data_IF_983211490123
#
_entry.id   IF_983211490123
#
_cell.length_a   1.000
_cell.length_b   1.000
_cell.length_c   1.000
_cell.angle_alpha   90.00
_cell.angle_beta   90.00
_cell.angle_gamma   90.00
#
_symmetry.space_group_name_H-M   'P 1'
#
loop_
_entity.id
_entity.type
_entity.pdbx_description
1 polymer ?
#
# COMPACT_ATOMS: atom_id res chain seq x y z
N UNK A 1 -9.85 9.90 27.00
CA UNK A 1 -10.67 8.87 26.61
C UNK A 1 -9.93 7.22 26.55
N UNK A 2 -10.25 6.30 27.08
CA UNK A 2 -8.93 5.47 27.56
C UNK A 2 -8.96 4.52 26.13
N UNK A 3 -8.26 3.77 25.64
CA UNK A 3 -7.43 3.07 24.76
C UNK A 3 -9.13 1.76 24.27
N UNK A 4 -9.68 1.42 25.52
CA UNK A 4 -10.49 0.63 25.68
C UNK A 4 -11.90 1.11 24.68
N UNK A 5 -12.10 2.38 25.21
CA UNK A 5 -13.15 3.18 24.35
C UNK A 5 -13.12 4.05 23.02
N UNK A 6 -11.71 3.94 22.61
CA UNK A 6 -11.82 4.21 21.23
C UNK A 6 -11.90 3.13 20.30
N UNK A 7 -11.88 1.67 20.96
CA UNK A 7 -11.93 0.28 20.41
C UNK A 7 -13.14 0.04 19.95
N UNK A 8 -13.72 0.35 21.30
CA UNK A 8 -15.34 -0.62 21.35
C UNK A 8 -16.40 0.95 20.37
N UNK A 9 -15.55 2.23 20.17
CA UNK A 9 -16.30 2.89 19.18
C UNK A 9 -16.29 2.46 17.78
N UNK A 10 -14.66 1.96 17.77
CA UNK A 10 -14.28 2.01 16.13
C UNK A 10 -15.51 0.32 15.88
N UNK A 11 -15.06 -0.58 16.47
CA UNK A 11 -15.98 -1.76 16.52
C UNK A 11 -17.24 -1.12 16.48
N UNK A 12 -18.13 -0.49 16.98
CA UNK A 12 -19.43 0.08 16.50
C UNK A 12 -19.87 0.64 15.34
N UNK A 13 -18.92 1.61 15.05
CA UNK A 13 -18.58 1.86 13.58
C UNK A 13 -18.69 1.08 12.51
N UNK A 14 -17.79 -0.12 12.62
CA UNK A 14 -17.57 -1.28 11.66
C UNK A 14 -18.50 -1.91 11.44
N UNK A 15 -19.44 -2.36 12.53
CA UNK A 15 -21.07 -2.97 12.68
C UNK A 15 -21.96 -2.06 11.48
N UNK A 16 -21.99 -0.81 12.03
CA UNK A 16 -22.85 0.33 11.23
C UNK A 16 -22.50 0.13 9.68
N UNK A 17 -21.19 0.55 9.64
CA UNK A 17 -20.83 0.60 8.24
C UNK A 17 -20.97 -0.98 6.91
N UNK A 18 -20.92 -2.13 7.88
CA UNK A 18 -20.82 -2.96 6.97
C UNK A 18 -21.48 -3.46 5.87
N UNK A 19 -22.88 -3.47 6.47
CA UNK A 19 -24.26 -3.54 5.47
C UNK A 19 -24.13 -2.22 4.18
N UNK A 20 -23.61 -1.33 4.15
CA UNK A 20 -23.41 -0.48 3.64
C UNK A 20 -21.53 -0.97 2.59
N UNK A 21 -20.88 -1.81 3.14
CA UNK A 21 -19.44 -2.13 2.41
C UNK A 21 -20.09 -3.19 1.58
N UNK A 22 -20.86 -4.34 2.14
CA UNK A 22 -21.26 -5.04 1.23
C UNK A 22 -21.52 -5.09 -0.07
N UNK A 23 -22.98 -3.98 0.41
CA UNK A 23 -23.75 -3.31 -0.83
C UNK A 23 -22.50 -2.54 -1.90
N UNK A 24 -21.98 -2.04 -1.29
CA UNK A 24 -21.25 -1.14 -2.56
C UNK A 24 -20.22 -2.82 -3.37
N UNK A 25 -19.47 -3.44 -2.90
CA UNK A 25 -18.63 -4.54 -3.13
C UNK A 25 -19.31 -5.71 -3.80
N UNK A 26 -20.67 -5.75 -3.51
CA UNK A 26 -21.89 -6.47 -4.20
C UNK A 26 -22.30 -5.59 -5.49
N UNK A 27 -22.23 -4.71 -5.88
CA UNK A 27 -22.27 -3.87 -7.51
C UNK A 27 -20.52 -4.04 -7.95
N UNK A 28 -19.86 -4.74 -7.98
CA UNK A 28 -18.72 -4.93 -8.49
C UNK A 28 -18.93 -6.37 -9.45
N UNK A 29 -19.80 -6.23 -10.26
CA UNK A 29 -19.76 -7.99 -10.82
C UNK A 29 -19.23 -8.65 -12.70
N UNK A 30 -17.71 -7.42 -12.60
CA UNK A 30 -17.11 -7.37 -13.66
C UNK A 30 -15.61 -7.00 -13.81
N UNK A 31 -15.01 -6.82 -14.24
CA UNK A 31 -13.71 -6.35 -14.39
C UNK A 31 -13.49 -4.78 -14.23
N UNK A 32 -12.59 -4.30 -13.27
CA UNK A 32 -12.62 -2.77 -12.84
C UNK A 32 -12.38 -2.16 -14.38
N UNK A 33 -13.09 -1.16 -13.82
CA UNK A 33 -13.34 0.14 -15.20
C UNK A 33 -11.93 0.57 -15.62
N UNK A 34 -11.00 0.63 -15.32
CA UNK A 34 -9.79 0.90 -14.57
C UNK A 34 -8.43 0.81 -14.18
N UNK A 35 -7.65 0.55 -15.26
CA UNK A 35 -6.17 -0.07 -14.36
C UNK A 35 -6.24 0.24 -13.11
N UNK A 36 -5.50 -0.25 -12.39
CA UNK A 36 -5.29 -0.05 -11.17
C UNK A 36 -3.36 0.03 -10.99
N UNK A 37 -3.09 1.69 -10.19
CA UNK A 37 -1.77 1.58 -10.26
C UNK A 37 -1.40 1.68 -8.93
N UNK A 38 0.16 0.65 -9.32
CA UNK A 38 0.83 -0.05 -7.92
C UNK A 38 2.61 1.07 -7.55
N UNK A 39 2.62 1.82 -6.64
CA UNK A 39 3.50 2.36 -6.56
C UNK A 39 4.78 2.03 -5.94
N UNK A 40 6.03 1.41 -6.64
CA UNK A 40 6.56 0.26 -6.30
C UNK A 40 7.88 1.18 -5.92
N UNK A 41 8.87 0.66 -4.61
CA UNK A 41 10.32 0.87 -4.10
C UNK A 41 10.71 0.51 -3.20
N UNK A 42 11.97 0.56 -3.40
CA UNK A 42 12.76 0.38 -1.92
C UNK A 42 12.09 1.31 -0.91
N UNK A 43 12.27 0.95 0.70
CA UNK A 43 11.70 1.66 1.56
C UNK A 43 12.94 3.06 1.70
N UNK A 44 12.01 4.12 1.89
CA UNK A 44 12.75 5.65 2.01
C UNK A 44 13.33 6.61 0.40
N UNK A 45 12.97 5.73 -0.30
CA UNK A 45 12.92 6.50 -1.39
C UNK A 45 12.36 7.95 -2.08
N UNK A 46 11.04 8.23 -0.93
CA UNK A 46 10.54 9.47 -1.42
C UNK A 46 9.16 9.31 -2.09
N UNK A 47 8.57 7.74 -2.07
CA UNK A 47 7.60 7.30 -2.46
C UNK A 47 6.22 8.72 -2.06
N UNK A 48 6.46 8.69 -0.63
CA UNK A 48 5.33 9.44 0.09
C UNK A 48 5.05 10.66 -0.70
N UNK A 49 6.14 11.44 -0.92
CA UNK A 49 6.19 12.53 -1.99
C UNK A 49 5.66 12.56 -3.70
N UNK A 50 5.89 11.51 -3.56
CA UNK A 50 5.78 11.04 -5.19
C UNK A 50 4.13 10.91 -5.14
N UNK A 51 3.12 10.02 -4.07
CA UNK A 51 2.09 9.83 -4.12
C UNK A 51 1.28 10.85 -3.39
N UNK A 52 1.30 11.71 -3.02
CA UNK A 52 1.47 13.02 -2.57
C UNK A 52 0.60 13.63 -3.78
N UNK A 53 2.08 13.68 -4.68
CA UNK A 53 1.80 14.19 -6.44
C UNK A 53 1.12 13.34 -6.42
N UNK A 54 1.03 13.11 -6.99
CA UNK A 54 0.02 11.66 -8.12
C UNK A 54 -1.35 12.16 -7.38
N UNK A 55 -1.86 12.51 -6.32
CA UNK A 55 -3.57 12.37 -6.05
C UNK A 55 -3.66 13.77 -6.12
N UNK A 56 -2.89 14.75 -5.87
CA UNK A 56 -3.01 16.33 -5.80
C UNK A 56 -3.05 16.73 -7.14
N UNK A 57 -2.14 16.42 -7.80
CA UNK A 57 -2.14 17.16 -9.80
C UNK A 57 -3.16 15.70 -10.58
N UNK A 58 -3.16 15.17 -10.23
CA UNK A 58 -4.13 13.90 -11.00
C UNK A 58 -5.48 13.77 -10.32
N UNK A 59 -6.25 13.07 -11.12
CA UNK A 59 -7.95 12.35 -10.73
C UNK A 59 -7.59 10.99 -10.35
N UNK A 60 -6.87 10.96 -9.40
CA UNK A 60 -6.76 8.93 -8.96
C UNK A 60 -7.93 8.63 -7.40
N UNK A 61 -8.33 7.52 -7.41
CA UNK A 61 -8.91 6.92 -6.42
C UNK A 61 -7.54 6.50 -5.90
N UNK A 62 -7.81 6.34 -3.85
CA UNK A 62 -6.68 6.40 -3.34
C UNK A 62 -7.50 5.43 -1.85
N UNK A 63 -6.88 4.63 -0.92
CA UNK A 63 -6.79 4.68 0.57
C UNK A 63 -6.05 5.89 1.41
N UNK A 64 -7.39 6.36 1.83
CA UNK A 64 -7.05 7.95 2.83
C UNK A 64 -6.87 6.92 4.12
N UNK A 65 -6.07 8.43 5.35
CA UNK A 65 -6.22 7.99 6.30
C UNK A 65 -7.52 7.41 7.19
N UNK A 66 -9.04 8.22 6.40
CA UNK A 66 -10.02 7.83 7.05
C UNK A 66 -10.31 6.23 6.61
N UNK A 67 -10.45 6.05 5.33
CA UNK A 67 -10.15 4.46 4.73
C UNK A 67 -9.37 3.44 5.68
N UNK A 68 -8.34 4.20 6.08
CA UNK A 68 -7.39 3.17 6.82
C UNK A 68 -7.78 2.78 8.35
N UNK A 69 -8.00 4.01 8.94
CA UNK A 69 -8.32 4.05 10.43
C UNK A 69 -9.96 2.99 10.33
N UNK A 70 -10.91 2.80 8.97
CA UNK A 70 -11.76 1.99 8.46
C UNK A 70 -11.92 0.61 8.07
N UNK A 71 -10.59 0.56 8.40
CA UNK A 71 -10.11 -0.94 7.43
C UNK A 71 -10.62 -1.97 7.27
N UNK A 72 -11.74 -2.51 8.29
CA UNK A 72 -12.85 -3.14 7.40
C UNK A 72 -13.81 -3.01 6.56
N UNK A 73 -14.07 -1.86 6.64
CA UNK A 73 -15.47 -0.93 5.70
C UNK A 73 -15.00 0.33 4.89
N UNK A 74 -13.29 0.07 3.77
CA UNK A 74 -12.74 1.37 3.61
C UNK A 74 -13.59 2.07 2.61
N UNK A 75 -14.53 0.86 1.76
CA UNK A 75 -15.22 1.51 1.08
C UNK A 75 -16.23 2.71 0.85
N UNK A 76 -16.77 2.16 2.31
CA UNK A 76 -18.32 3.12 2.77
C UNK A 76 -17.57 4.15 3.76
N UNK A 77 -16.55 3.69 4.56
CA UNK A 77 -15.64 4.83 5.26
C UNK A 77 -15.22 6.13 4.17
N UNK A 78 -14.89 6.02 3.00
CA UNK A 78 -14.46 7.12 1.88
C UNK A 78 -15.81 7.41 1.41
N UNK A 79 -17.11 6.09 1.02
CA UNK A 79 -17.63 7.31 0.63
C UNK A 79 -18.51 8.22 1.47
N UNK A 80 -18.76 7.94 2.86
CA UNK A 80 -19.18 9.16 4.01
C UNK A 80 -18.41 10.41 3.99
N UNK A 81 -17.03 10.05 3.88
CA UNK A 81 -15.96 11.28 3.97
C UNK A 81 -15.61 11.93 2.41
N UNK A 82 -16.31 11.82 1.42
CA UNK A 82 -16.21 11.99 0.31
C UNK A 82 -15.75 13.01 0.09
N UNK A 83 -16.57 14.20 0.69
CA UNK A 83 -16.79 15.42 0.40
C UNK A 83 -15.34 15.76 1.03
N UNK A 84 -15.14 15.94 1.66
CA UNK A 84 -13.42 15.34 2.71
C UNK A 84 -12.43 14.85 2.15
N UNK A 85 -12.09 14.29 1.13
CA UNK A 85 -11.46 13.37 0.52
C UNK A 85 -11.30 14.56 -0.86
N UNK A 86 -12.00 14.47 -1.79
CA UNK A 86 -11.82 15.77 -3.24
C UNK A 86 -11.55 16.89 -2.39
N UNK A 87 -11.16 17.31 -1.53
CA UNK A 87 -10.65 18.74 -0.74
C UNK A 87 -9.50 18.17 -0.50
N UNK A 88 -8.65 16.98 -0.30
CA UNK A 88 -7.53 16.87 -0.07
C UNK A 88 -6.66 18.28 -0.60
N UNK A 89 -5.69 18.99 0.39
CA UNK A 89 -4.34 19.85 -0.06
C UNK A 89 -3.19 18.93 0.35
N UNK A 90 -2.59 18.36 -0.28
CA UNK A 90 -0.94 18.26 0.17
C UNK A 90 -0.26 19.25 0.46
N UNK A 91 0.49 19.02 1.96
CA UNK A 91 1.17 19.67 2.62
C UNK A 91 2.93 19.38 2.37
N UNK A 92 2.87 18.19 1.64
CA UNK A 92 3.83 17.89 1.15
C UNK A 92 4.86 17.35 2.26
N UNK A 93 4.29 17.07 3.08
CA UNK A 93 5.36 16.78 4.77
C UNK A 93 4.85 15.30 4.87
N UNK A 94 5.60 14.53 5.16
CA UNK A 94 5.68 13.32 5.71
C UNK A 94 6.60 12.83 7.14
N UNK A 95 6.04 11.86 8.24
CA UNK A 95 6.85 11.48 8.90
C UNK A 95 7.09 10.12 9.00
N UNK A 96 8.42 9.95 8.02
CA UNK A 96 8.63 8.67 7.78
C UNK A 96 7.66 7.36 6.74
N UNK A 97 6.74 8.39 6.34
CA UNK A 97 5.86 8.15 5.28
C UNK A 97 4.75 8.39 5.58
N UNK A 98 4.35 8.45 6.75
CA UNK A 98 3.12 8.95 7.17
C UNK A 98 2.43 10.77 7.10
N UNK A 99 1.09 10.42 6.24
CA UNK A 99 1.27 11.84 5.72
C UNK A 99 -0.14 12.02 6.64
N UNK A 100 -0.39 13.30 6.98
CA UNK A 100 -1.11 13.75 8.53
C UNK A 100 -2.68 14.40 7.85
N UNK A 101 -3.35 13.86 8.29
CA UNK A 101 -5.14 14.16 7.84
C UNK A 101 -5.65 13.12 7.55
N UNK A 102 -7.41 13.21 7.55
CA UNK A 102 -8.43 12.44 7.72
C UNK A 102 -8.17 12.30 6.25
N UNK A 103 -8.31 13.35 5.11
CA UNK A 103 -8.16 13.04 3.34
C UNK A 103 -6.59 12.36 2.91
N UNK A 104 -5.59 12.25 4.15
CA UNK A 104 -4.28 12.05 3.18
C UNK A 104 -4.01 10.73 2.77
N UNK A 105 -3.46 10.25 1.75
CA UNK A 105 -3.55 9.28 1.27
C UNK A 105 -2.69 8.62 1.58
N UNK A 106 -2.74 7.55 1.80
CA UNK A 106 -2.36 6.37 2.88
C UNK A 106 -2.15 4.71 2.41
N UNK A 107 -1.15 4.37 2.59
CA UNK A 107 -0.58 2.90 2.11
C UNK A 107 -2.01 1.52 2.46
N UNK A 108 -2.92 1.82 3.23
CA UNK A 108 -3.95 1.01 3.51
C UNK A 108 -2.86 -0.38 4.27
N UNK A 109 -2.27 -0.29 4.84
CA UNK A 109 -1.53 -1.29 5.88
C UNK A 109 -2.71 -2.09 6.31
N UNK A 110 -3.29 -1.61 7.46
CA UNK A 110 -4.39 -2.51 7.78
C UNK A 110 -5.44 -2.92 7.37
N UNK A 111 -5.88 -2.66 5.91
CA UNK A 111 -6.84 -2.56 4.97
C UNK A 111 -6.24 -3.85 4.01
N UNK A 112 -4.78 -4.06 3.68
CA UNK A 112 -4.34 -4.98 2.96
C UNK A 112 -3.58 -6.45 4.27
N UNK A 113 -3.72 -6.03 5.40
CA UNK A 113 -3.17 -6.90 6.47
C UNK A 113 -4.53 -7.85 6.55
N UNK A 114 -5.75 -7.73 6.33
CA UNK A 114 -6.88 -8.54 5.80
C UNK A 114 -6.50 -9.73 5.68
N UNK A 115 -5.94 -9.31 3.87
CA UNK A 115 -5.96 -10.57 2.94
C UNK A 115 -4.47 -11.00 2.70
N UNK A 116 -3.64 -10.10 2.77
CA UNK A 116 -2.23 -10.38 2.88
C UNK A 116 -1.07 -9.91 4.13
N UNK A 117 -0.86 -10.89 4.80
CA UNK A 117 0.04 -10.60 5.97
C UNK A 117 1.79 -10.08 4.93
N UNK A 118 2.19 -9.12 6.40
CA UNK A 118 3.66 -9.08 5.65
C UNK A 118 4.41 -10.06 5.96
N UNK A 119 5.37 -9.90 5.29
CA UNK A 119 6.26 -11.21 4.74
C UNK A 119 7.34 -11.06 4.06
N UNK A 120 7.97 -12.00 3.64
CA UNK A 120 8.53 -12.48 2.77
C UNK A 120 7.96 -12.31 1.34
N UNK A 121 8.52 -12.43 0.00
CA UNK A 121 8.95 -12.00 -1.36
C UNK A 121 7.59 -13.49 -1.80
N UNK A 122 6.10 -12.84 -2.13
CA UNK A 122 5.77 -13.81 -3.08
C UNK A 122 4.85 -13.39 -4.25
N UNK A 123 4.27 -14.14 -4.56
CA UNK A 123 3.75 -14.69 -6.47
C UNK A 123 2.81 -15.31 -6.67
N UNK A 124 2.07 -15.67 -7.91
CA UNK A 124 0.99 -15.40 -8.19
C UNK A 124 0.69 -17.34 -7.98
N UNK A 125 1.46 -17.65 -7.08
CA UNK A 125 1.18 -19.25 -6.72
C UNK A 125 0.58 -19.45 -5.08
N UNK A 126 0.37 -17.72 -4.99
CA UNK A 126 -0.39 -17.80 -3.69
C UNK A 126 -2.13 -17.66 -3.56
N UNK A 127 -2.04 -17.08 -5.04
CA UNK A 127 -3.66 -16.94 -5.32
C UNK A 127 -5.20 -17.97 -4.81
N UNK A 128 -4.86 -19.17 -4.60
CA UNK A 128 -6.05 -20.26 -4.29
C UNK A 128 -5.71 -19.57 -2.61
N UNK A 129 -5.37 -19.21 -2.14
CA UNK A 129 -5.21 -18.87 -0.56
C UNK A 129 -6.12 -17.26 -0.45
N UNK A 130 -6.22 -16.36 -1.36
CA UNK A 130 -6.56 -15.22 -0.72
C UNK A 130 -8.15 -14.75 -1.57
N UNK A 131 -8.71 -13.88 -0.76
CA UNK A 131 -9.99 -13.78 -1.12
C UNK A 131 -10.23 -12.50 -2.41
N UNK A 132 -9.44 -13.24 -3.54
CA UNK A 132 -9.21 -12.50 -4.62
C UNK A 132 -10.71 -11.86 -5.12
N UNK A 133 -11.73 -12.14 -4.95
CA UNK A 133 -12.97 -11.28 -5.41
C UNK A 133 -13.24 -10.46 -4.87
N UNK A 134 -13.24 -10.16 -3.13
CA UNK A 134 -13.07 -9.10 -2.55
C UNK A 134 -12.10 -8.01 -2.49
N UNK A 135 -10.82 -8.35 -3.03
CA UNK A 135 -9.74 -7.70 -2.98
C UNK A 135 -10.29 -6.58 -4.84
N UNK A 136 -10.44 -7.41 -5.95
CA UNK A 136 -10.97 -6.85 -6.77
C UNK A 136 -12.27 -5.88 -6.48
N UNK A 137 -13.42 -6.49 -6.05
CA UNK A 137 -14.44 -5.48 -5.69
C UNK A 137 -14.43 -4.19 -4.72
N UNK A 138 -13.01 -4.31 -3.75
CA UNK A 138 -12.98 -3.64 -2.67
C UNK A 138 -12.30 -2.02 -3.91
N UNK A 139 -11.49 -2.35 -4.32
CA UNK A 139 -10.38 -1.62 -5.38
C UNK A 139 -11.20 -1.38 -6.26
N UNK A 140 -12.09 -2.18 -7.01
CA UNK A 140 -13.33 -1.70 -8.38
C UNK A 140 -14.03 -0.53 -7.51
N UNK A 141 -14.70 -1.18 -6.72
CA UNK A 141 -15.65 0.37 -6.21
C UNK A 141 -14.79 0.78 -5.47
N UNK A 142 -13.63 1.67 -5.07
CA UNK A 142 -12.97 2.17 -5.04
C UNK A 142 -12.94 3.42 -6.05
N UNK A 143 -12.75 2.85 -6.81
CA UNK A 143 -12.50 3.59 -8.26
C UNK A 143 -14.02 4.05 -9.22
N UNK A 144 -14.49 3.40 -9.01
CA UNK A 144 -16.00 3.62 -9.25
C UNK A 144 -16.78 4.28 -7.98
N UNK A 145 -16.69 4.97 -7.27
CA UNK A 145 -16.65 5.79 -5.92
C UNK A 145 -16.11 7.31 -6.38
N UNK A 146 -14.95 7.15 -6.86
CA UNK A 146 -14.31 8.64 -7.47
C UNK A 146 -14.47 8.74 -8.58
N UNK A 147 -14.92 7.82 -9.50
CA UNK A 147 -14.77 7.66 -10.92
C UNK A 147 -13.59 8.08 -11.46
N UNK A 148 -12.64 7.79 -11.09
CA UNK A 148 -11.07 7.45 -11.36
C UNK A 148 -10.24 6.30 -11.09
N UNK A 149 -9.20 5.96 -11.91
CA UNK A 149 -8.10 4.73 -11.64
C UNK A 149 -7.94 4.59 -10.03
N UNK A 150 -7.94 3.43 -9.69
CA UNK A 150 -7.02 3.84 -8.50
C UNK A 150 -5.71 3.26 -8.47
N UNK A 151 -5.10 4.35 -7.45
CA UNK A 151 -3.47 4.30 -7.49
C UNK A 151 -3.18 3.93 -5.48
N UNK A 152 -2.75 3.21 -5.42
CA UNK A 152 -1.73 3.04 -4.01
C UNK A 152 -0.54 2.58 -4.08
N UNK A 153 0.14 3.38 -2.85
CA UNK A 153 1.52 3.68 -2.78
C UNK A 153 1.73 2.40 -1.33
N UNK A 154 2.24 1.65 -1.17
CA UNK A 154 2.43 0.32 -0.15
C UNK A 154 3.49 0.06 -0.33
N UNK A 155 4.89 0.14 0.87
CA UNK A 155 6.08 -0.43 0.03
C UNK A 155 6.03 -2.06 -0.47
N UNK A 156 5.33 -3.05 0.50
CA UNK A 156 5.29 -4.24 0.73
C UNK A 156 5.12 -4.60 -0.65
N UNK A 157 3.89 -4.05 -1.41
CA UNK A 157 4.13 -4.44 -3.07
C UNK A 157 4.94 -4.57 -4.12
N UNK A 158 6.32 -3.82 -3.42
CA UNK A 158 7.50 -4.38 -4.33
C UNK A 158 7.57 -5.63 -4.05
N UNK A 159 7.58 -6.39 -2.98
CA UNK A 159 7.52 -8.00 -2.41
C UNK A 159 6.30 -9.04 -3.58
N UNK A 160 5.51 -8.33 -4.46
CA UNK A 160 4.13 -9.16 -4.64
C UNK A 160 4.01 -8.70 -6.42
N UNK A 161 4.69 -8.00 -6.80
CA UNK A 161 4.10 -7.71 -8.43
C UNK A 161 3.85 -8.51 -8.74
N UNK A 162 4.19 -9.90 -9.11
CA UNK A 162 3.53 -10.80 -10.34
C UNK A 162 2.33 -11.33 -9.65
N UNK A 163 1.98 -11.06 -8.20
CA UNK A 163 1.08 -11.40 -7.29
C UNK A 163 -0.28 -10.62 -7.52
N UNK A 164 0.09 -9.33 -7.53
CA UNK A 164 -0.97 -8.21 -7.77
C UNK A 164 -1.31 -8.41 -9.41
N UNK A 165 0.00 -8.34 -10.44
CA UNK A 165 -0.79 -8.35 -11.47
C UNK A 165 -1.83 -9.86 -12.19
N UNK A 166 -1.53 -10.84 -11.23
CA UNK A 166 -2.41 -11.93 -11.36
C UNK A 166 -3.47 -11.88 -10.54
N UNK A 167 -3.62 -10.81 -9.78
CA UNK A 167 -5.24 -10.69 -8.84
C UNK A 167 -5.69 -9.34 -9.32
N UNK A 168 -4.95 -8.26 -10.33
CA UNK A 168 -6.07 -7.26 -10.70
C UNK A 168 -5.06 -7.63 -12.82
N UNK A 169 -5.80 -8.25 -13.33
CA UNK A 169 -4.93 -8.34 -14.67
C UNK A 169 -5.20 -6.80 -14.93
N UNK A 170 -3.97 -6.52 -15.80
CA UNK A 170 -3.54 -5.22 -16.92
C UNK A 170 -3.50 -3.94 -15.39
N UNK A 171 -3.23 -4.35 -14.00
CA UNK A 171 -2.51 -3.06 -13.82
C UNK A 171 -1.47 -2.96 -13.83
N UNK A 172 -0.98 -1.48 -13.30
CA UNK A 172 -0.02 -0.28 -14.01
C UNK A 172 0.90 -0.49 -12.76
N UNK A 173 2.54 -0.54 -12.76
CA UNK A 173 3.35 -0.34 -12.27
C UNK A 173 3.92 0.94 -11.96
N UNK A 174 4.94 1.38 -11.31
CA UNK A 174 5.50 2.63 -11.01
C UNK A 174 7.03 2.58 -10.12
N UNK A 175 7.99 2.59 -10.54
CA UNK A 175 9.10 2.40 -9.93
C UNK A 175 9.53 3.92 -9.28
N UNK A 176 9.78 4.25 -8.11
CA UNK A 176 10.37 5.77 -7.88
C UNK A 176 12.06 4.82 -7.46
N UNK A 177 12.96 5.50 -7.82
CA UNK A 177 14.08 5.68 -7.87
C UNK A 177 15.09 6.04 -6.91
N UNK A 178 15.80 6.14 -5.88
CA UNK A 178 16.68 7.09 -5.28
C UNK A 178 18.21 6.37 -5.41
N UNK A 179 19.04 7.47 -5.07
CA UNK A 179 20.42 7.38 -5.25
C UNK A 179 20.40 5.93 -3.85
N UNK A 180 21.49 4.56 -4.47
CA UNK A 180 21.09 3.89 -3.13
C UNK A 180 21.98 4.01 -2.20
N UNK A 181 22.56 4.76 -2.19
CA UNK A 181 23.79 5.00 -0.66
C UNK A 181 23.03 5.87 0.01
N UNK A 182 21.90 7.27 -0.59
CA UNK A 182 20.81 7.80 0.52
C UNK A 182 20.11 7.15 1.17
N UNK A 183 19.48 6.14 0.19
CA UNK A 183 18.45 4.91 0.27
C UNK A 183 19.27 4.29 1.96
N UNK A 184 19.91 3.64 1.32
CA UNK A 184 20.46 2.83 2.30
C UNK A 184 21.02 4.05 3.46
N UNK A 185 21.37 4.73 3.90
CA UNK A 185 21.81 5.84 4.99
C UNK A 185 20.51 6.19 5.89
N UNK A 186 19.44 6.47 4.81
CA UNK A 186 18.19 6.90 5.69
C UNK A 186 17.13 6.02 6.16
N UNK A 187 17.58 4.10 5.64
CA UNK A 187 17.47 3.38 6.27
C UNK A 187 18.05 3.18 7.49
N UNK A 188 19.11 3.00 7.73
CA UNK A 188 20.25 2.96 8.74
C UNK A 188 19.72 4.22 9.84
N UNK A 189 19.38 5.31 9.69
CA UNK A 189 18.77 6.38 10.36
C UNK A 189 17.61 6.17 10.87
N UNK A 190 16.71 5.48 10.22
CA UNK A 190 15.26 5.39 10.26
C UNK A 190 15.12 4.19 11.58
N UNK A 191 16.09 2.83 11.66
CA UNK A 191 16.51 2.28 12.34
C UNK A 191 17.52 2.14 13.57
N UNK A 192 17.83 3.49 13.68
CA UNK A 192 18.62 3.89 14.83
C UNK A 192 17.71 5.02 15.61
N UNK A 193 16.32 5.20 15.14
CA UNK A 193 15.42 6.08 15.99
C UNK A 193 14.25 5.07 16.36
N UNK A 194 14.42 3.95 16.26
CA UNK A 194 13.58 2.98 16.98
C UNK A 194 12.44 2.64 15.96
N UNK A 195 12.70 3.03 14.41
CA UNK A 195 10.97 2.61 14.25
C UNK A 195 11.44 1.15 14.04
N UNK A 196 10.03 0.39 13.85
CA UNK A 196 9.72 -0.50 13.34
C UNK A 196 10.33 -1.73 14.67
N UNK A 197 9.89 -3.09 14.09
CA UNK A 197 10.27 -4.11 15.04
C UNK A 197 11.65 -4.07 15.45
N UNK A 198 11.47 -4.49 17.06
CA UNK A 198 13.21 -4.79 17.77
C UNK A 198 14.02 -5.34 16.94
N UNK A 199 15.47 -5.20 16.73
CA UNK A 199 16.64 -5.29 15.85
C UNK A 199 16.63 -7.04 16.36
N UNK A 200 16.16 -7.92 15.43
CA UNK A 200 16.84 -9.30 15.63
C UNK A 200 17.24 -9.60 14.07
N UNK A 201 17.86 -10.78 14.27
CA UNK A 201 18.34 -11.21 12.62
C UNK A 201 16.51 -12.15 12.24
N UNK A 202 15.95 -12.19 12.66
CA UNK A 202 14.72 -12.90 11.94
C UNK A 202 13.56 -11.93 12.16
N UNK A 203 13.62 -10.68 12.50
CA UNK A 203 13.04 -9.32 12.20
C UNK A 203 13.75 -8.72 10.91
N UNK A 204 12.74 -8.36 10.09
CA UNK A 204 12.87 -7.45 9.26
C UNK A 204 12.65 -6.15 9.19
N UNK A 205 12.71 -4.91 9.54
CA UNK A 205 12.03 -3.79 9.10
C UNK A 205 11.38 -3.12 7.33
N UNK A 206 9.85 -3.03 7.76
CA UNK A 206 9.83 -2.99 5.85
C UNK A 206 10.25 -4.18 4.76
N UNK A 207 10.06 -3.73 4.08
CA UNK A 207 10.24 -4.54 2.49
C UNK A 207 10.93 -5.56 2.81
N UNK A 208 11.07 -6.77 2.60
CA UNK A 208 12.14 -7.64 2.96
C UNK A 208 12.00 -8.39 1.99
N UNK A 209 13.72 -8.14 0.90
CA UNK A 209 13.96 -8.50 0.07
C UNK A 209 14.08 -10.41 -0.05
N UNK A 210 13.96 -10.62 -1.08
CA UNK A 210 14.22 -12.35 -1.43
C UNK A 210 15.59 -12.97 -0.79
N UNK A 211 16.91 -11.96 -1.36
CA UNK A 211 18.11 -12.21 -0.75
C UNK A 211 18.53 -11.60 0.82
N UNK A 212 17.46 -11.52 1.76
CA UNK A 212 17.82 -10.75 2.88
C UNK A 212 18.53 -11.96 3.87
N UNK A 213 19.12 -11.01 4.29
CA UNK A 213 20.38 -10.88 4.90
C UNK A 213 21.35 -9.93 5.55
N UNK A 214 22.30 -10.37 5.83
CA UNK A 214 23.77 -9.29 6.13
C UNK A 214 23.83 -9.14 7.64
N UNK A 215 25.59 -8.97 7.85
CA UNK A 215 26.27 -9.61 9.29
C UNK A 215 26.02 -7.94 9.99
N UNK A 216 25.62 -7.11 9.70
CA UNK A 216 25.60 -5.54 10.14
C UNK A 216 24.31 -4.88 9.14
N UNK A 217 24.30 -3.65 10.47
CA UNK A 217 22.49 -3.00 10.08
C UNK A 217 23.27 -1.85 8.23
N UNK A 218 24.48 -1.97 8.20
CA UNK A 218 24.81 -1.64 6.80
C UNK A 218 24.45 -2.05 5.70
N UNK A 219 25.02 -3.44 5.74
CA UNK A 219 25.03 -4.42 5.09
C UNK A 219 23.84 -4.87 4.48
N UNK A 220 22.69 -5.01 5.85
CA UNK A 220 21.42 -5.43 6.06
C UNK A 220 20.12 -4.45 4.91
N UNK A 221 21.03 -2.83 5.33
CA UNK A 221 20.29 -1.47 4.55
C UNK A 221 20.58 -2.05 2.96
N UNK A 222 22.17 -1.83 2.48
CA UNK A 222 22.72 -2.05 1.46
C UNK A 222 21.74 -2.84 0.84
N UNK A 223 21.39 -3.89 1.00
CA UNK A 223 20.64 -5.79 0.78
C UNK A 223 19.06 -4.99 0.57
N UNK A 224 18.89 -4.47 1.67
CA UNK A 224 17.10 -3.91 1.34
C UNK A 224 17.11 -2.96 0.25
N UNK A 225 18.10 -2.31 -0.06
CA UNK A 225 17.97 -1.26 -1.75
C UNK A 225 18.18 -1.94 -2.66
N UNK A 226 19.03 -3.00 -2.81
CA UNK A 226 19.60 -3.69 -3.85
C UNK A 226 18.88 -4.60 -4.61
N UNK A 227 18.30 -5.76 -3.64
CA UNK A 227 17.61 -6.85 -3.49
C UNK A 227 16.19 -6.49 -3.60
N UNK A 228 15.44 -5.88 -2.83
CA UNK A 228 14.13 -4.66 -3.97
C UNK A 228 14.04 -4.49 -4.98
N UNK A 229 14.90 -3.52 -5.29
CA UNK A 229 15.09 -3.51 -6.75
C UNK A 229 15.51 -4.52 -7.86
N UNK A 230 16.24 -5.35 -7.50
CA UNK A 230 16.37 -6.45 -8.55
C UNK A 230 14.98 -7.61 -8.22
N UNK A 231 14.25 -7.68 -7.61
CA UNK A 231 13.19 -8.44 -6.79
C UNK A 231 11.94 -7.88 -7.77
N UNK A 232 11.95 -6.08 -7.40
CA UNK A 232 11.04 -5.14 -8.93
C UNK A 232 11.55 -6.05 -9.98
N UNK A 233 12.64 -5.82 -10.37
CA UNK A 233 13.30 -5.65 -11.77
C UNK A 233 13.06 -7.11 -12.44
N UNK A 234 13.28 -8.46 -11.54
CA UNK A 234 13.00 -10.07 -12.07
C UNK A 234 11.28 -10.03 -12.29
N UNK A 235 10.29 -9.38 -11.51
CA UNK A 235 8.84 -9.45 -11.19
C UNK A 235 8.09 -8.76 -12.72
N UNK A 236 8.66 -7.42 -12.86
CA UNK A 236 8.40 -6.99 -14.24
C UNK A 236 8.85 -7.49 -15.60
N UNK A 237 9.95 -8.28 -15.41
CA UNK A 237 10.19 -9.04 -16.71
C UNK A 237 9.56 -10.06 -16.84
N UNK A 238 8.94 -10.69 -16.10
CA UNK A 238 8.02 -11.89 -15.73
C UNK A 238 6.74 -11.50 -16.61
N UNK A 239 5.78 -10.34 -15.73
CA UNK A 239 4.64 -9.74 -16.48
C UNK A 239 4.60 -8.92 -17.83
N UNK A 240 5.75 -8.60 -17.93
CA UNK A 240 5.60 -7.83 -19.46
C UNK A 240 5.73 -6.51 -19.33
N UNK A 241 6.66 -6.00 -20.48
CA UNK A 241 6.79 -4.00 -20.65
C UNK A 241 5.84 -3.14 -20.53
N UNK A 242 4.27 -3.76 -20.81
CA UNK A 242 3.12 -3.59 -21.16
C UNK A 242 2.74 -3.10 -19.97
N UNK A 243 3.32 -3.32 -18.41
CA UNK A 243 2.32 -3.18 -17.46
C UNK A 243 3.37 -2.13 -16.56
N UNK A 244 4.23 -1.31 -17.12
CA UNK A 244 4.68 -0.03 -16.84
C UNK A 244 5.56 -0.29 -15.64
N UNK A 245 6.67 -1.25 -16.23
CA UNK A 245 8.03 -1.14 -15.72
C UNK A 245 9.24 -0.30 -16.76
#
# INVERSE_FOLDING_TARGET
MSGRAKSAVRGAVHAALGPMEARLLARQTGPARWPHVFILSAPRSGTSLFYELMVTRYRFAYFSNLAHRFWKTPVAASRLGRRLIDRHKAAYRSDYGHIAGWSAPNEGGWIWQRWLADGPWCDETALPSLPVAEMRATLGAMSDLFDAPFVNKNVMHSNRVRLLDAIFPGCLFIEVRRDRADTARSIIRAQERDKGPARSPDEWWSVRPSDAGGADLVERACRQVAGVAADIARDCAHIGQDRLC
#
